data_IF_603936929656
#
_entry.id   IF_603936929656
#
_cell.length_a   1.000
_cell.length_b   1.000
_cell.length_c   1.000
_cell.angle_alpha   90.00
_cell.angle_beta   90.00
_cell.angle_gamma   90.00
#
_symmetry.space_group_name_H-M   'P 1'
#
loop_
_entity.id
_entity.type
_entity.pdbx_description
1 polymer ?
#
# COMPACT_ATOMS: atom_id res chain seq x y z
N UNK A 1 33.80 -22.48 90.11
CA UNK A 1 32.86 -24.00 89.08
C UNK A 1 33.34 -23.22 87.62
N UNK A 2 34.44 -23.54 86.83
CA UNK A 2 33.96 -24.72 86.05
C UNK A 2 33.82 -24.52 84.74
N UNK A 3 34.90 -25.40 83.65
CA UNK A 3 34.47 -25.88 82.62
C UNK A 3 34.56 -24.76 81.27
N UNK A 4 35.21 -24.98 80.31
CA UNK A 4 35.81 -25.60 79.22
C UNK A 4 35.14 -25.85 78.00
N UNK A 5 35.29 -25.67 76.45
CA UNK A 5 35.19 -26.48 75.89
C UNK A 5 34.39 -26.69 75.15
N UNK A 6 34.48 -25.79 73.26
CA UNK A 6 34.48 -26.92 72.18
C UNK A 6 34.72 -25.84 71.00
N UNK A 7 35.53 -26.00 70.23
CA UNK A 7 35.09 -26.27 68.84
C UNK A 7 34.56 -26.91 68.12
N UNK A 8 33.85 -25.95 66.77
CA UNK A 8 33.55 -27.10 65.26
C UNK A 8 32.38 -25.85 65.07
N UNK A 9 32.92 -25.40 63.89
CA UNK A 9 33.30 -25.59 62.25
C UNK A 9 33.23 -25.04 60.92
N UNK A 10 34.19 -25.00 60.26
CA UNK A 10 34.03 -24.71 58.92
C UNK A 10 32.80 -24.39 58.15
N UNK A 11 32.60 -23.10 57.12
CA UNK A 11 32.16 -22.71 56.00
C UNK A 11 33.65 -22.09 55.43
N UNK A 12 33.85 -22.69 54.18
CA UNK A 12 34.76 -22.00 52.79
C UNK A 12 33.81 -20.95 52.31
N UNK A 13 34.31 -19.50 52.48
CA UNK A 13 33.67 -18.19 51.88
C UNK A 13 33.81 -18.60 50.32
N UNK A 14 33.41 -19.02 49.57
CA UNK A 14 33.88 -19.17 48.25
C UNK A 14 34.06 -17.80 47.20
N UNK A 15 34.94 -17.40 46.69
CA UNK A 15 35.30 -16.27 46.07
C UNK A 15 33.84 -16.44 45.52
N UNK A 16 33.27 -14.74 44.91
CA UNK A 16 32.06 -14.64 43.91
C UNK A 16 32.80 -14.78 42.92
N UNK A 17 32.38 -15.57 42.08
CA UNK A 17 33.22 -16.37 40.45
C UNK A 17 31.70 -14.88 40.16
N UNK A 18 31.95 -13.89 39.71
CA UNK A 18 31.59 -12.99 38.57
C UNK A 18 30.78 -13.30 37.23
N UNK A 19 29.64 -14.52 37.55
CA UNK A 19 28.97 -14.60 36.55
C UNK A 19 28.32 -13.22 35.76
N UNK A 20 29.37 -12.88 35.05
CA UNK A 20 28.94 -11.48 33.85
C UNK A 20 28.70 -12.44 32.96
N UNK A 21 27.47 -12.98 32.91
CA UNK A 21 26.61 -13.26 31.92
C UNK A 21 26.70 -12.38 30.62
N UNK A 22 27.06 -12.74 29.36
CA UNK A 22 27.32 -11.88 28.48
C UNK A 22 26.29 -11.22 27.55
N UNK A 23 25.99 -9.88 28.04
CA UNK A 23 25.04 -9.29 27.67
C UNK A 23 24.95 -8.88 26.19
N UNK A 24 25.35 -9.33 25.52
CA UNK A 24 26.15 -9.30 23.98
C UNK A 24 24.74 -10.34 23.11
N UNK A 25 24.03 -11.37 23.23
CA UNK A 25 22.79 -11.53 22.56
C UNK A 25 21.66 -10.14 22.23
N UNK A 26 21.79 -9.38 22.16
CA UNK A 26 20.66 -8.16 21.81
C UNK A 26 20.49 -8.70 20.97
N UNK A 27 19.09 -9.11 20.84
CA UNK A 27 18.89 -9.67 19.33
C UNK A 27 18.66 -8.72 18.51
N UNK A 28 19.18 -8.93 17.38
CA UNK A 28 19.19 -8.10 16.26
C UNK A 28 17.54 -8.33 15.30
N UNK A 29 16.75 -8.24 16.15
CA UNK A 29 15.15 -8.43 15.80
C UNK A 29 15.10 -6.63 15.36
N UNK A 30 15.46 -6.87 13.82
CA UNK A 30 14.78 -5.26 13.36
C UNK A 30 12.92 -4.99 13.92
N UNK A 31 13.14 -3.53 14.19
CA UNK A 31 12.26 -3.01 14.76
C UNK A 31 10.91 -3.18 14.01
N UNK A 32 9.62 -3.48 14.93
CA UNK A 32 8.23 -3.95 14.16
C UNK A 32 7.98 -2.91 12.89
N UNK A 33 8.34 -1.61 12.41
CA UNK A 33 8.47 -0.72 11.36
C UNK A 33 9.24 -0.70 10.55
N UNK A 34 10.74 -1.79 10.94
CA UNK A 34 11.72 -1.35 9.78
C UNK A 34 11.02 -3.08 8.64
N UNK A 35 10.51 -4.34 9.55
CA UNK A 35 9.96 -4.86 8.62
C UNK A 35 8.82 -4.49 8.06
N UNK A 36 8.11 -3.75 8.38
CA UNK A 36 6.95 -3.39 7.71
C UNK A 36 7.22 -2.68 6.60
N UNK A 37 8.41 -0.90 6.72
CA UNK A 37 9.06 -0.97 5.75
C UNK A 37 9.61 -1.76 4.76
N UNK A 38 9.98 -2.95 4.66
CA UNK A 38 11.16 -3.75 4.05
C UNK A 38 9.74 -4.53 3.05
N UNK A 39 8.35 -5.08 3.63
CA UNK A 39 7.55 -5.14 2.80
C UNK A 39 6.97 -4.55 2.15
N UNK A 40 6.72 -3.54 2.50
CA UNK A 40 5.97 -2.17 1.64
C UNK A 40 6.75 -1.80 0.25
N UNK A 41 8.09 -2.05 0.86
CA UNK A 41 9.32 -1.67 -0.41
C UNK A 41 9.08 -2.74 -1.57
N UNK A 42 8.65 -3.74 -0.76
CA UNK A 42 8.95 -5.28 -1.38
C UNK A 42 7.78 -5.38 -2.58
N UNK A 43 6.50 -5.25 -1.69
CA UNK A 43 5.12 -4.84 -2.57
C UNK A 43 4.75 -4.13 -3.40
N UNK A 44 5.45 -2.75 -2.90
CA UNK A 44 5.68 -1.79 -4.05
C UNK A 44 6.55 -2.44 -5.24
N UNK A 45 7.53 -3.23 -5.04
CA UNK A 45 8.55 -3.26 -6.10
C UNK A 45 7.81 -4.07 -6.88
N UNK A 46 7.72 -5.23 -6.52
CA UNK A 46 6.41 -6.02 -6.90
C UNK A 46 5.20 -5.79 -7.99
N UNK A 47 4.50 -4.64 -7.36
CA UNK A 47 3.42 -3.94 -8.09
C UNK A 47 3.91 -3.82 -9.30
N UNK A 48 4.73 -2.61 -9.20
CA UNK A 48 5.98 -1.89 -10.14
C UNK A 48 6.03 -2.52 -11.23
N UNK A 49 6.84 -3.77 -10.61
CA UNK A 49 7.77 -4.36 -11.68
C UNK A 49 6.76 -5.34 -12.60
N UNK A 50 5.31 -5.94 -11.83
CA UNK A 50 4.50 -6.50 -13.00
C UNK A 50 3.52 -5.44 -13.53
N UNK A 51 3.17 -4.42 -13.59
CA UNK A 51 2.90 -3.33 -14.31
C UNK A 51 3.14 -2.77 -14.89
N UNK A 52 5.13 -3.35 -15.26
CA UNK A 52 5.68 -2.52 -16.29
C UNK A 52 5.45 -2.96 -17.43
N UNK A 53 4.78 -4.13 -17.39
CA UNK A 53 4.58 -4.65 -19.05
C UNK A 53 4.28 -3.55 -19.90
N UNK A 54 4.40 -4.32 -21.97
CA UNK A 54 3.63 -3.28 -22.43
C UNK A 54 2.04 -3.29 -22.31
N UNK A 55 1.51 -1.56 -23.23
CA UNK A 55 0.20 -1.57 -23.11
C UNK A 55 -0.06 -2.36 -23.63
N UNK A 56 -1.05 -3.11 -23.63
CA UNK A 56 -1.80 -3.92 -24.38
C UNK A 56 -3.31 -3.92 -24.49
N UNK A 57 -4.18 -2.49 -23.92
CA UNK A 57 -5.16 -2.48 -23.68
C UNK A 57 -6.10 -1.44 -24.25
N UNK A 58 -6.94 -2.22 -25.36
CA UNK A 58 -7.80 -1.29 -26.11
C UNK A 58 -8.75 -0.07 -25.19
N UNK A 59 -8.86 -0.40 -24.22
CA UNK A 59 -9.44 0.32 -22.93
C UNK A 59 -8.93 1.82 -22.90
N UNK A 60 -7.26 2.12 -22.57
CA UNK A 60 -6.44 2.31 -22.68
C UNK A 60 -6.71 3.83 -23.44
N UNK A 61 -6.87 2.85 -24.97
CA UNK A 61 -6.53 4.20 -26.34
C UNK A 61 -7.57 5.26 -25.80
N UNK A 62 -9.24 4.90 -25.49
CA UNK A 62 -9.44 5.96 -25.03
C UNK A 62 -9.76 6.90 -24.38
N UNK A 63 -9.10 6.75 -23.12
CA UNK A 63 -8.61 7.42 -22.55
C UNK A 63 -7.28 7.68 -22.54
N UNK A 64 -6.55 7.56 -23.70
CA UNK A 64 -5.47 8.58 -24.35
C UNK A 64 -6.12 9.32 -24.98
N UNK A 65 -6.79 9.18 -25.89
CA UNK A 65 -7.61 10.33 -26.81
C UNK A 65 -7.95 10.94 -26.11
N UNK A 66 -9.38 10.93 -25.10
CA UNK A 66 -9.72 11.75 -23.99
C UNK A 66 -8.64 13.00 -23.80
N UNK A 67 -7.38 12.61 -23.10
CA UNK A 67 -7.15 13.01 -22.51
C UNK A 67 -6.22 14.41 -23.20
N UNK A 68 -5.55 13.39 -24.47
CA UNK A 68 -5.33 14.07 -25.13
C UNK A 68 -6.14 15.80 -25.68
N UNK A 69 -7.45 15.42 -25.74
CA UNK A 69 -8.24 16.33 -26.02
C UNK A 69 -8.59 17.54 -24.86
N UNK A 70 -8.80 16.95 -23.44
CA UNK A 70 -8.33 17.55 -22.34
C UNK A 70 -7.09 18.48 -22.74
N UNK A 71 -5.88 17.70 -23.16
CA UNK A 71 -4.86 18.70 -22.57
C UNK A 71 -4.53 20.11 -24.02
N UNK A 72 -5.32 19.50 -25.02
CA UNK A 72 -5.42 20.24 -26.11
C UNK A 72 -6.14 21.90 -26.25
N UNK A 73 -7.14 21.19 -25.31
CA UNK A 73 -8.67 22.28 -26.22
C UNK A 73 -9.78 22.13 -24.72
N UNK A 74 -9.39 21.35 -23.24
CA UNK A 74 -9.91 21.48 -21.93
C UNK A 74 -11.27 19.78 -22.81
N UNK A 75 -11.97 19.91 -21.28
CA UNK A 75 -12.83 19.09 -21.08
C UNK A 75 -14.13 18.87 -22.29
N UNK A 76 -14.11 17.76 -23.08
CA UNK A 76 -15.33 17.81 -23.93
C UNK A 76 -16.82 18.05 -23.83
N UNK A 77 -16.84 18.83 -24.85
CA UNK A 77 -18.51 19.19 -24.31
C UNK A 77 -19.54 18.14 -25.16
N UNK A 78 -19.07 17.24 -25.80
CA UNK A 78 -20.02 16.08 -26.63
C UNK A 78 -18.73 15.10 -26.85
N UNK A 79 -19.71 13.83 -27.30
CA UNK A 79 -19.17 12.32 -27.58
C UNK A 79 -18.29 12.68 -29.00
N UNK A 80 -16.70 12.57 -28.91
CA UNK A 80 -16.44 12.60 -30.25
C UNK A 80 -16.04 11.17 -30.84
N UNK A 81 -16.30 10.50 -29.90
CA UNK A 81 -15.81 8.38 -30.55
C UNK A 81 -17.35 7.48 -30.50
N UNK A 82 -18.28 8.37 -30.36
CA UNK A 82 -19.59 7.13 -30.46
C UNK A 82 -19.94 8.18 -31.45
N UNK A 83 -20.45 7.52 -32.77
CA UNK A 83 -21.38 8.25 -33.71
C UNK A 83 -22.89 7.64 -33.04
N UNK A 84 -23.73 8.90 -33.02
CA UNK A 84 -25.20 8.85 -32.58
C UNK A 84 -25.15 9.40 -31.08
N UNK A 85 -24.60 9.83 -29.91
CA UNK A 85 -24.43 9.89 -28.61
C UNK A 85 -23.82 11.30 -28.88
N UNK A 86 -24.48 12.20 -28.02
CA UNK A 86 -24.43 13.17 -28.19
C UNK A 86 -23.36 13.93 -26.50
N UNK A 87 -24.05 12.99 -25.60
CA UNK A 87 -23.18 13.26 -24.24
C UNK A 87 -22.16 12.40 -24.03
N UNK A 88 -21.22 13.42 -23.21
CA UNK A 88 -19.48 12.57 -23.19
C UNK A 88 -19.79 11.56 -21.60
N UNK A 89 -19.98 10.43 -21.48
CA UNK A 89 -20.34 9.84 -20.58
C UNK A 89 -19.59 8.90 -19.69
N UNK A 90 -17.84 9.38 -19.83
CA UNK A 90 -16.70 9.18 -19.25
C UNK A 90 -16.87 9.73 -17.66
N UNK A 91 -16.89 8.90 -16.50
CA UNK A 91 -16.78 9.01 -15.36
C UNK A 91 -15.16 9.27 -15.13
N UNK A 92 -14.04 8.74 -15.41
CA UNK A 92 -12.63 8.69 -15.19
C UNK A 92 -12.25 9.86 -16.03
N UNK A 93 -12.68 10.96 -16.24
CA UNK A 93 -12.13 12.39 -16.81
C UNK A 93 -10.63 12.70 -16.40
N UNK A 94 -10.70 12.45 -14.69
CA UNK A 94 -9.27 12.49 -14.53
C UNK A 94 -8.16 11.76 -14.49
N UNK A 95 -8.36 10.85 -14.69
CA UNK A 95 -7.68 9.94 -14.80
C UNK A 95 -6.90 9.87 -16.53
N UNK A 96 -8.03 9.75 -17.40
CA UNK A 96 -8.00 10.39 -19.28
C UNK A 96 -6.98 11.74 -18.93
N UNK A 97 -7.25 12.97 -17.74
CA UNK A 97 -6.36 14.39 -17.86
C UNK A 97 -4.76 13.85 -17.48
N UNK A 98 -4.60 12.64 -16.17
CA UNK A 98 -3.64 12.11 -16.09
C UNK A 98 -2.28 11.44 -17.26
N UNK A 99 -3.41 11.14 -18.09
CA UNK A 99 -2.63 10.24 -18.95
C UNK A 99 -2.05 10.75 -19.91
N UNK A 100 -3.39 11.92 -20.44
CA UNK A 100 -2.82 12.84 -21.86
C UNK A 100 -1.81 13.66 -20.95
N UNK A 101 -1.47 14.28 -19.66
CA UNK A 101 -0.52 14.73 -19.42
C UNK A 101 1.06 14.50 -19.30
N UNK A 102 0.73 12.61 -18.72
CA UNK A 102 2.38 12.24 -18.70
C UNK A 102 2.58 11.68 -20.20
N UNK A 103 1.55 11.21 -21.32
CA UNK A 103 1.73 11.72 -22.84
C UNK A 103 2.55 12.62 -23.29
N UNK A 104 1.82 14.01 -23.04
CA UNK A 104 2.24 15.48 -23.64
C UNK A 104 3.82 15.50 -23.29
N UNK A 105 4.25 14.91 -21.96
CA UNK A 105 5.67 14.97 -21.57
C UNK A 105 6.68 14.33 -21.83
N UNK A 106 6.58 13.23 -21.88
CA UNK A 106 7.28 12.57 -22.70
C UNK A 106 6.58 10.96 -23.46
N UNK A 107 5.66 11.36 -23.71
CA UNK A 107 4.98 10.08 -24.60
C UNK A 107 4.66 9.24 -23.85
N UNK A 108 3.93 7.81 -24.47
CA UNK A 108 4.06 6.43 -23.85
C UNK A 108 4.83 5.88 -22.60
N UNK A 109 6.15 6.29 -22.95
CA UNK A 109 7.11 6.57 -21.96
C UNK A 109 6.45 6.99 -20.22
N UNK A 110 6.65 7.90 -20.35
CA UNK A 110 5.84 8.46 -18.91
C UNK A 110 4.15 7.98 -18.87
N UNK A 111 3.73 7.86 -19.61
CA UNK A 111 1.93 7.05 -19.19
C UNK A 111 2.59 5.63 -18.18
N UNK A 112 3.82 4.55 -18.98
CA UNK A 112 4.26 3.35 -18.61
C UNK A 112 4.48 3.84 -17.04
N UNK A 113 5.56 4.81 -17.04
CA UNK A 113 5.88 5.41 -15.49
C UNK A 113 5.07 5.83 -14.55
N UNK A 114 4.00 6.26 -15.03
CA UNK A 114 3.08 7.03 -13.99
C UNK A 114 2.31 5.29 -13.26
N UNK A 115 2.31 4.55 -14.38
CA UNK A 115 1.26 3.23 -14.16
C UNK A 115 1.72 2.67 -13.30
N UNK A 116 3.65 2.69 -13.44
CA UNK A 116 4.62 1.98 -12.46
C UNK A 116 4.74 2.50 -11.34
N UNK A 117 5.11 3.79 -11.18
CA UNK A 117 4.33 4.27 -9.35
C UNK A 117 3.54 4.68 -9.05
N UNK A 118 1.96 4.39 -9.72
CA UNK A 118 0.78 3.59 -9.01
C UNK A 118 0.41 3.05 -8.55
N UNK A 119 0.97 1.96 -9.64
CA UNK A 119 0.47 0.54 -8.83
C UNK A 119 1.78 -0.33 -7.45
N UNK A 120 2.98 0.72 -7.92
CA UNK A 120 3.53 0.61 -6.35
C UNK A 120 3.11 1.53 -5.25
N UNK A 121 2.41 2.53 -5.74
CA UNK A 121 2.20 2.91 -4.34
C UNK A 121 1.17 1.68 -3.66
N UNK A 122 0.24 1.48 -4.93
CA UNK A 122 -0.51 0.35 -4.24
C UNK A 122 0.03 -0.64 -3.37
N UNK A 123 0.95 -1.25 -4.32
CA UNK A 123 1.80 -2.10 -3.28
C UNK A 123 2.08 -1.66 -1.99
N UNK A 124 2.58 -0.63 -1.84
CA UNK A 124 2.96 -0.26 -0.18
C UNK A 124 1.43 -0.09 0.48
N UNK A 125 0.66 0.89 -0.16
CA UNK A 125 -0.65 0.89 0.47
C UNK A 125 -1.33 -0.47 1.16
N UNK A 126 -1.25 -1.63 0.54
CA UNK A 126 -2.04 -2.41 0.98
C UNK A 126 -1.16 -3.12 2.13
N UNK A 127 0.53 -2.94 2.46
CA UNK A 127 0.81 -3.30 3.22
C UNK A 127 0.65 -2.42 4.05
N UNK A 128 -0.08 -1.29 4.53
CA UNK A 128 0.12 -0.08 5.44
C UNK A 128 -1.48 -0.63 5.64
N UNK A 129 -2.48 -1.16 4.86
CA UNK A 129 -4.13 -1.08 4.81
C UNK A 129 -4.31 -2.55 5.58
N UNK A 130 -2.97 -3.46 5.57
CA UNK A 130 -3.12 -4.70 6.26
C UNK A 130 -2.86 -5.04 7.50
N UNK A 131 -1.96 -3.61 8.14
CA UNK A 131 -1.81 -3.14 9.86
C UNK A 131 -2.60 -4.16 10.74
N UNK A 132 -2.61 -4.83 11.67
CA UNK A 132 -3.51 -5.07 12.67
C UNK A 132 -3.79 -3.97 13.11
N UNK A 133 -4.87 -3.95 13.59
CA UNK A 133 -5.61 -2.66 14.91
C UNK A 133 -5.18 -2.86 16.48
N UNK A 134 -4.27 -2.45 16.96
CA UNK A 134 -3.82 -1.91 18.32
C UNK A 134 -3.12 -2.97 18.64
N UNK A 135 -2.29 -2.80 19.69
CA UNK A 135 -1.71 -3.45 20.42
C UNK A 135 -2.74 -4.54 21.32
N UNK A 136 -2.46 -5.87 20.92
CA UNK A 136 -3.19 -7.36 21.90
C UNK A 136 -3.36 -6.99 22.96
N UNK A 137 -4.21 -6.20 23.64
CA UNK A 137 -4.32 -6.32 25.09
C UNK A 137 -4.00 -7.81 26.05
N UNK A 138 -2.71 -7.86 26.57
CA UNK A 138 -2.11 -8.78 27.43
C UNK A 138 -0.82 -9.12 26.69
N UNK A 139 0.10 -8.27 25.54
CA UNK A 139 1.47 -8.31 25.20
C UNK A 139 2.03 -9.24 24.25
N UNK A 140 0.92 -10.45 23.77
CA UNK A 140 1.04 -11.14 22.99
C UNK A 140 1.20 -10.05 21.46
N UNK A 141 2.75 -10.51 20.91
CA UNK A 141 2.57 -9.89 19.15
C UNK A 141 1.57 -10.35 18.62
N UNK A 142 0.70 -9.32 18.03
CA UNK A 142 0.30 -9.90 16.88
C UNK A 142 0.98 -10.47 15.39
N UNK A 143 1.19 -11.54 15.62
CA UNK A 143 1.45 -12.36 14.19
C UNK A 143 1.99 -12.10 12.99
N UNK A 144 2.96 -11.25 12.17
CA UNK A 144 3.51 -10.49 11.20
C UNK A 144 2.41 -11.66 9.90
N UNK A 145 2.32 -13.01 9.99
CA UNK A 145 1.59 -13.66 9.13
C UNK A 145 0.50 -12.82 8.59
N UNK A 146 -0.50 -12.17 9.74
CA UNK A 146 -1.60 -11.79 9.52
C UNK A 146 -1.41 -10.50 8.50
N UNK A 147 -0.76 -9.33 8.08
CA UNK A 147 -0.84 -8.44 7.13
C UNK A 147 0.30 -9.26 5.67
N UNK A 148 1.22 -10.06 6.26
CA UNK A 148 1.95 -10.87 4.41
C UNK A 148 1.03 -11.35 4.11
N UNK A 149 0.07 -12.30 4.55
CA UNK A 149 -0.96 -13.28 4.00
C UNK A 149 -2.09 -11.92 3.42
N UNK A 150 -2.43 -11.23 4.00
CA UNK A 150 -3.72 -10.28 3.36
C UNK A 150 -2.96 -9.49 2.08
N UNK A 151 -1.58 -9.16 2.45
CA UNK A 151 -0.62 -8.25 1.36
C UNK A 151 -0.32 -9.39 0.28
N UNK A 152 -0.30 -10.64 0.45
CA UNK A 152 -0.39 -11.58 -0.67
C UNK A 152 -1.27 -11.79 -1.54
N UNK A 153 -2.24 -12.47 -1.03
CA UNK A 153 -3.50 -12.61 -1.04
C UNK A 153 -4.06 -11.05 -2.66
N UNK A 154 -4.02 -10.15 -2.04
CA UNK A 154 -4.31 -8.64 -2.91
C UNK A 154 -3.26 -8.96 -3.84
N UNK A 155 -1.75 -9.35 -4.08
CA UNK A 155 -0.90 -8.86 -4.94
C UNK A 155 -1.16 -10.25 -5.62
N UNK A 156 -1.53 -11.20 -4.89
CA UNK A 156 -1.71 -12.57 -6.16
C UNK A 156 -3.37 -11.96 -7.14
N UNK A 157 -3.92 -11.34 -6.64
CA UNK A 157 -5.35 -10.93 -7.67
C UNK A 157 -4.68 -9.78 -8.54
N UNK A 158 -4.21 -9.03 -8.37
CA UNK A 158 -3.64 -8.11 -8.68
C UNK A 158 -2.23 -8.52 -9.70
N UNK A 159 -1.68 -9.36 -9.59
CA UNK A 159 -1.00 -10.09 -10.41
C UNK A 159 -1.75 -10.69 -11.65
N UNK A 160 -2.91 -11.23 -11.39
CA UNK A 160 -3.48 -11.59 -12.42
C UNK A 160 -4.42 -10.57 -12.84
N UNK A 161 -4.75 -9.57 -12.77
CA UNK A 161 -5.61 -8.53 -12.86
C UNK A 161 -4.75 -7.19 -14.02
N UNK A 162 -3.29 -7.27 -13.47
CA UNK A 162 -2.71 -6.36 -14.46
C UNK A 162 -2.19 -6.88 -15.94
N UNK A 163 -2.08 -7.67 -16.17
CA UNK A 163 -1.88 -8.15 -18.11
C UNK A 163 -3.17 -7.55 -18.66
N UNK A 164 -4.53 -7.09 -17.58
CA UNK A 164 -5.38 -6.85 -18.74
C UNK A 164 -6.32 -5.86 -17.84
N UNK A 165 -5.74 -4.78 -17.24
CA UNK A 165 -6.17 -3.62 -16.09
C UNK A 165 -4.76 -2.50 -16.25
N UNK A 166 -4.23 -2.88 -17.01
CA UNK A 166 -2.82 -1.83 -16.75
C UNK A 166 -3.33 -0.34 -17.59
N UNK A 167 -2.68 0.37 -16.80
CA UNK A 167 -3.31 1.80 -16.80
C UNK A 167 -4.16 2.14 -17.34
N UNK A 168 -5.46 1.51 -16.64
CA UNK A 168 -6.79 1.88 -16.29
C UNK A 168 -7.10 2.44 -15.13
N UNK A 169 -8.32 3.22 -15.47
CA UNK A 169 -8.44 4.26 -14.16
C UNK A 169 -8.91 3.13 -12.80
N UNK A 170 -8.88 2.61 -12.85
CA UNK A 170 -9.54 1.06 -11.99
C UNK A 170 -8.66 1.08 -11.29
N UNK A 171 -7.14 1.17 -11.34
CA UNK A 171 -6.01 1.00 -10.56
C UNK A 171 -5.94 2.60 -9.87
N UNK A 172 -5.99 3.48 -10.27
CA UNK A 172 -6.27 4.65 -9.60
C UNK A 172 -8.04 4.32 -8.61
N UNK A 173 -8.51 3.60 -9.05
CA UNK A 173 -9.88 3.20 -8.22
C UNK A 173 -9.30 2.30 -6.90
N UNK A 174 -8.47 1.38 -6.99
CA UNK A 174 -7.46 0.64 -6.12
C UNK A 174 -6.89 1.32 -5.14
N UNK A 175 -6.08 2.53 -5.53
CA UNK A 175 -5.40 3.14 -4.72
C UNK A 175 -6.15 3.83 -3.84
N UNK A 176 -7.29 4.51 -4.18
CA UNK A 176 -8.16 5.54 -3.27
C UNK A 176 -8.76 4.51 -2.42
N UNK A 177 -9.14 3.11 -3.24
CA UNK A 177 -10.02 2.60 -1.71
C UNK A 177 -8.82 1.59 -0.72
N UNK A 178 -7.51 1.64 -0.82
CA UNK A 178 -6.80 1.22 -0.05
C UNK A 178 -6.53 2.51 0.78
N UNK A 179 -6.38 3.91 0.34
CA UNK A 179 -6.28 4.88 1.43
C UNK A 179 -7.47 5.06 2.14
N UNK A 180 -8.99 4.99 1.85
CA UNK A 180 -9.77 4.83 2.45
C UNK A 180 -9.63 3.89 3.35
N UNK A 181 -9.17 2.31 3.15
CA UNK A 181 -8.90 1.70 4.69
C UNK A 181 -7.96 2.14 5.29
N UNK A 182 -6.86 2.57 4.82
CA UNK A 182 -5.61 3.43 5.79
C UNK A 182 -6.40 4.57 6.62
N UNK A 183 -7.24 5.42 6.28
CA UNK A 183 -7.85 6.72 7.34
C UNK A 183 -9.02 5.78 7.95
N UNK A 184 -9.77 5.02 7.64
CA UNK A 184 -10.45 4.42 8.49
C UNK A 184 -9.75 3.77 9.90
N UNK A 185 -8.82 2.60 9.61
CA UNK A 185 -8.49 1.46 10.08
C UNK A 185 -7.17 2.49 11.15
N UNK A 186 -6.58 3.26 10.89
CA UNK A 186 -5.52 4.44 11.63
C UNK A 186 -6.50 5.06 12.64
N UNK A 187 -7.62 5.26 12.11
CA UNK A 187 -8.66 6.17 13.04
C UNK A 187 -8.00 7.92 12.66
N UNK A 188 -7.32 8.20 11.24
CA UNK A 188 -7.16 9.23 10.83
C UNK A 188 -9.11 10.08 11.26
N UNK A 189 -8.39 11.11 10.36
CA UNK A 189 -9.47 12.07 10.86
C UNK A 189 -10.73 11.87 9.69
N UNK A 190 -11.75 11.90 10.21
CA UNK A 190 -12.70 11.49 8.74
C UNK A 190 -12.84 11.92 7.38
N UNK A 191 -12.18 13.75 7.69
CA UNK A 191 -12.17 15.34 6.56
C UNK A 191 -11.03 14.66 5.64
N UNK A 192 -10.49 13.49 5.71
CA UNK A 192 -9.73 12.69 4.65
C UNK A 192 -10.40 12.27 3.77
N UNK A 193 -11.71 11.93 4.17
CA UNK A 193 -12.50 10.88 3.14
C UNK A 193 -13.16 12.09 2.09
N UNK A 194 -13.68 13.14 2.31
CA UNK A 194 -14.08 14.14 1.46
C UNK A 194 -13.04 14.26 0.07
N UNK A 195 -12.26 14.90 0.56
CA UNK A 195 -10.81 14.81 -1.01
C UNK A 195 -11.28 13.46 -1.78
N UNK A 196 -10.76 12.44 -0.71
CA UNK A 196 -10.17 11.34 -1.37
C UNK A 196 -12.00 10.64 -2.20
N UNK A 197 -12.74 10.54 -1.62
CA UNK A 197 -14.09 10.78 -2.21
C UNK A 197 -14.37 11.55 -3.78
N UNK A 198 -14.19 12.93 -3.42
CA UNK A 198 -13.88 14.10 -4.58
C UNK A 198 -12.87 13.66 -5.44
N UNK A 199 -11.70 13.08 -5.42
CA UNK A 199 -10.51 12.40 -6.38
C UNK A 199 -11.74 11.13 -6.87
N UNK A 200 -11.95 10.11 -6.58
CA UNK A 200 -12.29 8.80 -6.35
C UNK A 200 -13.91 8.52 -7.89
N UNK A 201 -14.38 9.72 -7.53
CA UNK A 201 -15.98 9.73 -8.29
C UNK A 201 -15.44 10.35 -9.69
N UNK A 202 -14.43 11.05 -9.63
CA UNK A 202 -14.02 11.55 -11.09
C UNK A 202 -12.90 10.57 -11.86
N UNK A 203 -12.09 9.94 -11.09
CA UNK A 203 -11.14 8.52 -11.62
C UNK A 203 -12.33 7.18 -12.13
N UNK A 204 -12.72 6.77 -10.96
CA UNK A 204 -13.79 5.56 -11.08
C UNK A 204 -14.81 5.16 -10.73
N UNK A 205 -15.68 4.58 -11.49
CA UNK A 205 -17.04 4.11 -10.99
C UNK A 205 -16.65 3.22 -9.86
N UNK A 206 -15.76 2.60 -9.01
CA UNK A 206 -15.62 1.91 -8.21
C UNK A 206 -15.61 2.35 -6.54
N UNK A 207 -16.17 3.46 -6.84
CA UNK A 207 -16.29 4.27 -5.02
C UNK A 207 -17.33 3.86 -4.68
N UNK A 208 -18.44 3.07 -5.34
CA UNK A 208 -19.44 2.34 -4.36
C UNK A 208 -18.82 1.64 -3.53
N UNK A 209 -18.04 1.07 -3.78
CA UNK A 209 -17.39 -0.26 -3.17
C UNK A 209 -17.06 -0.13 -1.77
N UNK A 210 -16.41 1.36 -1.39
CA UNK A 210 -16.50 2.36 -0.63
C UNK A 210 -17.77 2.35 0.49
N UNK A 211 -18.85 2.12 -0.04
CA UNK A 211 -19.92 2.48 0.42
C UNK A 211 -20.94 1.90 1.58
N UNK A 212 -20.01 0.24 0.72
CA UNK A 212 -20.89 -1.15 1.39
C UNK A 212 -19.91 -1.88 2.30
N UNK A 213 -18.81 -0.98 2.48
CA UNK A 213 -17.70 -1.03 3.79
C UNK A 213 -18.14 -0.70 5.57
#
# INVERSE_FOLDING_TARGET
>A
MARNGLSTGLVDTGSPQDHRAPADAAASGGSPGAVEASLAVLFAGICGFLSSGPIADNSLLTHLATGRLQVSGGLPVGNPFLAGVGEFPVPSWWWSGALGWAERLAGLGAVRLLTVVVAAGLGALVVRAGRPDGPVSGGARVPVVAPVAQALASVLVLSVLFPWLNARPHLGGFVLLAVTLVVWRERHSPWWLVPVFGIWINVHGSWLHAVVV
#
